data_IF_491278294917
#
_entry.id   IF_491278294917
#
_cell.length_a   1.000
_cell.length_b   1.000
_cell.length_c   1.000
_cell.angle_alpha   90.00
_cell.angle_beta   90.00
_cell.angle_gamma   90.00
#
_symmetry.space_group_name_H-M   'P 1'
#
loop_
_entity.id
_entity.type
_entity.pdbx_description
1 polymer ?
#
# COMPACT_ATOMS: atom_id res chain seq x y z
N UNK A 1 -27.70 14.27 8.80
CA UNK A 1 -28.24 12.84 9.33
C UNK A 1 -27.53 12.73 10.60
N UNK A 2 -27.76 12.97 12.06
CA UNK A 2 -26.25 12.82 12.80
C UNK A 2 -25.66 11.23 12.70
N UNK A 3 -24.29 11.02 12.74
CA UNK A 3 -23.83 10.08 12.65
C UNK A 3 -23.07 9.68 14.38
N UNK A 4 -23.89 9.24 15.00
CA UNK A 4 -23.56 8.90 16.14
C UNK A 4 -22.41 7.92 16.29
N UNK A 5 -21.30 8.94 17.00
CA UNK A 5 -20.15 8.27 17.16
C UNK A 5 -20.33 7.03 18.19
N UNK A 6 -19.93 5.81 17.84
CA UNK A 6 -19.93 4.61 18.83
C UNK A 6 -18.63 4.88 19.43
N UNK A 7 -18.99 4.07 20.61
CA UNK A 7 -17.64 3.98 21.68
C UNK A 7 -17.52 2.81 21.28
N UNK A 8 -15.75 3.01 20.79
CA UNK A 8 -14.90 2.19 20.44
C UNK A 8 -13.64 1.75 21.08
N UNK A 9 -13.25 0.85 21.50
CA UNK A 9 -11.67 0.51 22.34
C UNK A 9 -11.03 -0.77 21.63
N UNK A 10 -10.01 -0.07 21.13
CA UNK A 10 -8.85 -1.20 20.79
C UNK A 10 -8.54 -1.75 22.08
N UNK A 11 -8.04 -3.19 21.95
CA UNK A 11 -8.04 -4.18 23.02
C UNK A 11 -6.83 -4.84 22.21
N UNK A 12 -5.92 -5.49 23.21
CA UNK A 12 -5.22 -6.98 22.87
C UNK A 12 -5.37 -7.94 23.79
N UNK A 13 -6.30 -8.83 23.16
CA UNK A 13 -6.28 -10.13 24.11
C UNK A 13 -6.00 -11.34 23.17
N UNK A 14 -5.08 -12.26 24.09
CA UNK A 14 -4.67 -13.23 23.70
C UNK A 14 -3.58 -13.05 22.48
N UNK A 15 -2.87 -11.83 22.54
CA UNK A 15 -2.15 -11.90 21.36
C UNK A 15 -2.89 -11.50 20.03
N UNK A 16 -4.28 -11.67 20.04
CA UNK A 16 -4.90 -10.84 18.91
C UNK A 16 -5.26 -9.11 19.21
N UNK A 17 -5.50 -8.41 18.75
CA UNK A 17 -5.90 -6.97 18.53
C UNK A 17 -7.27 -7.32 18.02
N UNK A 18 -7.94 -6.63 18.87
CA UNK A 18 -9.57 -6.44 18.91
C UNK A 18 -10.23 -5.12 19.40
N UNK A 19 -10.96 -4.58 18.25
CA UNK A 19 -11.53 -3.14 18.47
C UNK A 19 -13.16 -3.76 19.12
N UNK A 20 -13.36 -3.63 20.49
CA UNK A 20 -14.68 -3.52 20.76
C UNK A 20 -15.42 -2.30 21.02
N UNK A 21 -16.52 -2.60 20.35
CA UNK A 21 -17.76 -1.40 20.15
C UNK A 21 -19.39 -1.26 20.86
N UNK A 22 -19.39 -0.71 21.61
CA UNK A 22 -20.42 -0.60 22.63
C UNK A 22 -22.10 -0.34 21.92
N UNK A 23 -22.57 -1.12 21.45
CA UNK A 23 -23.87 -1.01 20.66
C UNK A 23 -25.50 -0.62 21.35
N UNK A 24 -24.57 -0.61 23.11
CA UNK A 24 -25.91 0.12 23.81
C UNK A 24 -26.22 -1.19 24.91
N UNK A 25 -26.30 -0.34 26.04
CA UNK A 25 -26.92 -1.39 27.10
C UNK A 25 -28.32 -0.95 27.73
N UNK A 26 -29.35 -1.44 27.45
CA UNK A 26 -29.41 -2.79 26.53
C UNK A 26 -29.27 -2.32 25.12
N UNK A 27 -28.59 -2.72 24.18
CA UNK A 27 -29.75 -2.63 22.99
C UNK A 27 -31.28 -3.14 22.53
N UNK A 28 -31.80 -1.96 22.30
CA UNK A 28 -33.80 -1.73 21.70
C UNK A 28 -34.08 -3.17 20.79
N UNK A 29 -34.91 -3.99 21.04
CA UNK A 29 -35.58 -4.46 19.96
C UNK A 29 -35.85 -3.93 18.39
N UNK A 30 -35.66 -4.61 17.56
CA UNK A 30 -35.60 -4.51 16.44
C UNK A 30 -34.86 -2.74 15.98
N UNK A 31 -33.75 -2.30 16.84
CA UNK A 31 -32.82 -1.42 16.64
C UNK A 31 -31.95 -2.01 15.17
N UNK A 32 -31.74 -1.23 14.40
CA UNK A 32 -30.54 -1.41 13.24
C UNK A 32 -29.49 -0.33 13.42
N UNK A 33 -28.18 -0.84 13.42
CA UNK A 33 -27.14 0.13 13.53
C UNK A 33 -26.33 -0.14 12.24
N UNK A 34 -25.75 0.88 11.64
CA UNK A 34 -24.65 0.46 11.02
C UNK A 34 -23.84 1.42 11.28
N UNK A 35 -22.08 0.79 11.47
CA UNK A 35 -21.09 1.06 11.81
C UNK A 35 -20.12 0.83 10.85
N UNK A 36 -19.13 2.39 10.63
CA UNK A 36 -18.40 2.52 9.43
C UNK A 36 -16.74 2.62 10.45
N UNK A 37 -16.05 1.23 9.64
CA UNK A 37 -14.95 1.32 10.54
C UNK A 37 -13.75 1.45 9.95
N UNK A 38 -12.92 2.84 9.92
CA UNK A 38 -11.73 2.86 9.46
C UNK A 38 -10.75 2.42 10.04
N UNK A 39 -9.83 1.28 9.15
CA UNK A 39 -8.62 0.64 9.99
C UNK A 39 -7.25 0.88 9.32
N UNK A 40 -6.37 1.12 9.65
CA UNK A 40 -5.25 1.00 8.86
C UNK A 40 -4.20 -0.06 9.36
N UNK A 41 -3.97 -0.73 8.33
CA UNK A 41 -3.26 -1.56 8.79
C UNK A 41 -1.58 -2.04 7.98
N UNK A 42 -0.33 -1.99 8.36
CA UNK A 42 0.92 -2.00 8.63
C UNK A 42 1.64 -3.50 8.33
N UNK A 43 2.50 -3.32 8.48
CA UNK A 43 3.44 -5.03 8.37
C UNK A 43 2.86 -6.02 7.57
N UNK A 44 2.55 -6.20 6.30
CA UNK A 44 2.00 -6.74 5.94
C UNK A 44 3.49 -8.00 4.96
N UNK A 45 4.59 -8.18 5.75
CA UNK A 45 5.71 -8.80 5.02
C UNK A 45 5.48 -10.26 4.86
N UNK A 46 4.43 -10.96 6.10
CA UNK A 46 4.17 -11.92 6.17
C UNK A 46 2.63 -12.19 6.12
N UNK A 47 2.19 -11.85 5.86
CA UNK A 47 0.41 -11.85 6.00
C UNK A 47 -0.12 -12.58 4.86
N UNK A 48 1.08 -12.79 3.97
CA UNK A 48 0.36 -13.86 2.24
C UNK A 48 -0.76 -12.94 1.89
N UNK A 49 -1.34 -13.65 1.12
CA UNK A 49 -2.12 -13.44 0.00
C UNK A 49 -3.24 -12.36 0.52
N UNK A 50 -3.54 -12.56 1.87
CA UNK A 50 -5.03 -11.65 2.45
C UNK A 50 -4.83 -11.73 3.59
N UNK A 51 -5.69 -10.40 4.25
CA UNK A 51 -5.52 -10.72 5.31
C UNK A 51 -7.49 -10.55 5.95
N UNK A 52 -7.24 -11.37 7.04
CA UNK A 52 -8.78 -11.92 7.49
C UNK A 52 -8.74 -10.83 8.62
N UNK A 53 -10.43 -10.16 8.36
CA UNK A 53 -11.55 -9.87 9.73
C UNK A 53 -12.14 -10.81 10.13
N UNK A 54 -12.30 -11.05 11.35
CA UNK A 54 -13.77 -11.42 11.89
C UNK A 54 -14.37 -10.76 13.28
N UNK A 55 -15.65 -10.13 12.91
CA UNK A 55 -16.88 -9.72 12.78
C UNK A 55 -17.87 -10.68 13.98
N UNK A 56 -18.34 -9.95 15.29
CA UNK A 56 -19.01 -11.12 16.14
C UNK A 56 -19.76 -9.60 16.61
N UNK A 57 -20.98 -10.34 16.96
CA UNK A 57 -22.41 -9.55 17.66
C UNK A 57 -21.99 -9.93 19.03
N UNK A 58 -21.46 -9.89 20.07
CA UNK A 58 -21.91 -10.27 21.39
C UNK A 58 -22.82 -9.84 22.46
N UNK A 59 -23.55 -10.45 23.25
CA UNK A 59 -24.31 -9.87 24.07
C UNK A 59 -24.55 -10.98 25.93
N UNK A 60 -24.77 -10.35 26.67
CA UNK A 60 -24.26 -10.69 27.76
C UNK A 60 -25.50 -11.64 28.79
N UNK A 61 -26.96 -11.73 27.69
CA UNK A 61 -28.43 -12.29 27.93
C UNK A 61 -28.18 -13.70 27.82
N UNK A 62 -28.83 -14.48 29.28
CA UNK A 62 -28.78 -15.69 29.58
C UNK A 62 -30.11 -16.43 28.96
N UNK A 63 -29.78 -17.42 28.02
CA UNK A 63 -28.74 -18.11 27.32
C UNK A 63 -28.09 -17.16 26.25
N UNK A 64 -26.69 -17.70 25.88
CA UNK A 64 -25.74 -16.76 25.47
C UNK A 64 -26.85 -16.77 23.87
N UNK A 65 -26.64 -15.64 23.07
CA UNK A 65 -27.04 -15.59 21.63
C UNK A 65 -26.49 -16.53 21.22
N UNK A 66 -27.18 -16.87 19.74
CA UNK A 66 -26.30 -17.43 18.41
C UNK A 66 -25.18 -16.53 18.13
N UNK A 67 -23.68 -16.86 18.36
CA UNK A 67 -22.82 -16.14 17.82
C UNK A 67 -23.02 -16.23 16.44
N UNK A 68 -23.08 -14.96 15.88
CA UNK A 68 -23.19 -14.26 14.61
C UNK A 68 -22.07 -13.79 14.55
N UNK A 69 -21.15 -14.77 13.59
CA UNK A 69 -19.89 -14.09 13.12
C UNK A 69 -19.86 -14.04 12.21
N UNK A 70 -19.14 -12.66 11.78
CA UNK A 70 -18.80 -12.49 10.20
C UNK A 70 -17.55 -12.72 9.49
N UNK A 71 -17.13 -13.43 8.64
CA UNK A 71 -15.40 -13.42 8.31
C UNK A 71 -15.32 -11.98 6.83
N UNK A 72 -14.91 -11.34 7.02
CA UNK A 72 -14.33 -10.34 5.75
C UNK A 72 -12.85 -10.57 5.48
N UNK A 73 -12.45 -11.25 4.10
CA UNK A 73 -11.17 -11.59 3.58
C UNK A 73 -11.20 -10.18 2.89
N UNK A 74 -9.88 -9.70 3.12
CA UNK A 74 -9.53 -8.46 1.77
C UNK A 74 -7.78 -9.11 1.67
N UNK A 75 -7.76 -9.28 0.17
CA UNK A 75 -7.03 -9.75 -0.34
C UNK A 75 -5.83 -8.77 -0.16
N UNK A 76 -4.17 -9.08 0.09
CA UNK A 76 -3.29 -8.06 -0.10
C UNK A 76 -2.09 -8.48 -1.54
N UNK A 77 -1.85 -7.35 -1.80
CA UNK A 77 -0.73 -7.38 -3.17
C UNK A 77 0.46 -6.23 -2.83
N UNK A 78 1.61 -6.63 -3.47
CA UNK A 78 2.85 -6.02 -3.65
C UNK A 78 2.76 -5.00 -4.46
N UNK A 79 2.86 -3.98 -4.32
CA UNK A 79 2.96 -2.63 -5.30
C UNK A 79 4.35 -2.34 -5.62
N UNK A 80 4.88 -2.08 -6.35
CA UNK A 80 6.18 -2.02 -6.36
C UNK A 80 6.18 -0.36 -7.74
N UNK A 81 6.78 0.41 -7.57
CA UNK A 81 6.56 1.55 -8.89
C UNK A 81 8.24 1.49 -9.24
N UNK A 82 8.37 1.21 -10.32
CA UNK A 82 9.76 1.68 -11.24
C UNK A 82 10.13 2.69 -12.12
N UNK A 83 10.74 3.41 -12.02
CA UNK A 83 11.41 4.44 -13.04
C UNK A 83 12.44 3.82 -14.01
N UNK A 84 12.83 4.41 -14.82
CA UNK A 84 14.11 4.22 -15.86
C UNK A 84 14.42 5.61 -16.16
N UNK A 85 15.69 6.08 -15.69
CA UNK A 85 15.81 7.53 -15.98
C UNK A 85 17.50 7.07 -16.69
N UNK A 86 17.37 8.07 -17.80
CA UNK A 86 18.40 8.29 -18.76
C UNK A 86 18.72 9.29 -18.95
N UNK A 87 20.39 9.76 -18.89
CA UNK A 87 21.09 11.09 -19.52
C UNK A 87 22.54 10.75 -20.53
N UNK A 88 22.77 11.62 -21.66
CA UNK A 88 23.49 11.58 -22.17
C UNK A 88 24.79 12.55 -21.97
N UNK A 89 25.60 12.35 -22.15
CA UNK A 89 27.25 13.39 -21.49
C UNK A 89 28.47 13.51 -23.02
N UNK A 90 28.07 14.79 -23.44
CA UNK A 90 27.31 16.06 -23.40
C UNK A 90 26.14 15.39 -23.94
N UNK A 91 24.58 16.28 -23.80
CA UNK A 91 23.62 15.76 -24.41
C UNK A 91 23.75 16.73 -25.63
N UNK A 92 24.35 17.38 -26.12
CA UNK A 92 24.48 18.22 -27.19
C UNK A 92 25.74 18.53 -27.57
N UNK A 93 26.25 18.69 -28.80
CA UNK A 93 27.31 18.44 -29.26
C UNK A 93 27.55 19.43 -30.21
N UNK A 94 28.72 20.46 -30.69
CA UNK A 94 28.52 21.29 -31.72
C UNK A 94 29.88 20.65 -32.75
N UNK A 95 28.99 20.44 -34.17
CA UNK A 95 30.37 20.11 -34.91
C UNK A 95 30.82 21.38 -35.84
N UNK A 96 32.15 20.44 -35.85
CA UNK A 96 33.00 21.44 -36.85
C UNK A 96 32.50 21.96 -38.10
N UNK A 97 32.55 23.36 -38.54
CA UNK A 97 32.34 23.36 -40.03
C UNK A 97 32.89 22.47 -41.06
N UNK A 98 34.09 22.06 -40.82
CA UNK A 98 34.94 21.32 -41.62
C UNK A 98 35.29 20.21 -40.99
N UNK A 99 35.42 18.55 -41.32
CA UNK A 99 35.52 17.34 -40.57
C UNK A 99 36.83 16.66 -41.40
N UNK A 100 38.05 17.26 -40.67
CA UNK A 100 39.06 16.01 -41.86
C UNK A 100 38.90 15.05 -41.41
N UNK A 101 38.93 13.67 -42.07
CA UNK A 101 38.78 12.73 -41.91
C UNK A 101 40.00 11.83 -40.88
N UNK A 102 39.99 11.02 -39.98
CA UNK A 102 41.04 10.74 -39.00
C UNK A 102 41.84 9.99 -39.86
N UNK A 103 42.31 9.72 -41.08
CA UNK A 103 42.77 9.12 -41.39
C UNK A 103 43.21 7.45 -41.39
N UNK A 104 44.29 7.14 -40.57
CA UNK A 104 44.76 5.70 -40.28
C UNK A 104 44.79 5.95 -38.61
N UNK A 105 44.37 7.14 -37.69
CA UNK A 105 44.28 7.51 -36.55
C UNK A 105 43.69 6.79 -35.96
N UNK A 106 43.92 5.67 -35.18
CA UNK A 106 43.54 4.69 -33.84
C UNK A 106 43.00 5.27 -32.59
N UNK A 107 43.23 6.63 -32.36
CA UNK A 107 42.57 7.58 -31.43
C UNK A 107 41.39 7.91 -31.85
N UNK A 108 40.65 7.69 -30.49
CA UNK A 108 39.12 7.73 -30.69
C UNK A 108 38.82 9.36 -30.50
N UNK A 109 39.53 10.25 -30.03
CA UNK A 109 39.38 11.84 -29.79
C UNK A 109 39.79 12.29 -31.47
N UNK A 110 40.58 11.82 -32.33
CA UNK A 110 40.56 11.96 -33.45
C UNK A 110 39.28 11.58 -34.47
N UNK A 111 38.35 10.36 -33.87
CA UNK A 111 37.27 9.92 -34.72
C UNK A 111 35.85 11.05 -34.40
N UNK A 112 36.01 12.10 -33.25
CA UNK A 112 34.78 12.74 -32.86
C UNK A 112 34.88 12.65 -31.23
N UNK A 113 33.49 13.24 -31.08
CA UNK A 113 33.11 13.66 -29.58
C UNK A 113 32.91 12.56 -29.14
N UNK A 114 33.22 12.14 -27.77
CA UNK A 114 32.55 10.86 -27.19
C UNK A 114 31.36 11.78 -26.66
N UNK A 115 30.59 10.25 -27.07
CA UNK A 115 29.12 10.42 -25.59
C UNK A 115 29.05 9.27 -25.26
N UNK A 116 28.55 9.39 -23.33
CA UNK A 116 28.47 8.55 -22.93
C UNK A 116 26.78 8.45 -22.62
N UNK A 117 26.25 7.22 -22.54
CA UNK A 117 24.45 7.15 -22.15
C UNK A 117 24.85 6.89 -20.52
N UNK A 118 24.19 7.11 -19.78
CA UNK A 118 23.99 6.60 -18.70
C UNK A 118 22.49 6.40 -18.72
N UNK A 119 22.04 5.13 -17.84
CA UNK A 119 20.71 4.93 -16.94
C UNK A 119 20.70 4.33 -15.49
N UNK A 120 19.45 4.80 -15.17
CA UNK A 120 19.60 4.05 -14.14
C UNK A 120 17.79 3.64 -13.70
N UNK A 121 17.86 2.13 -13.24
CA UNK A 121 16.63 1.62 -13.04
C UNK A 121 16.08 2.12 -11.08
#
# INVERSE_FOLDING_TARGET
>A
QGQEKLSCAPRKENGTHVVLCELGNPMKAGAQITVELELSVSGLEDAGDNVTFQLQLQSKNSPSSPNTSVTVTVPVEAQATMELRGTSLPATTVLPAEWHGAGDSQRLEDRGVRVEHVYQV
#
